data_IF_371038099861
#
_entry.id   IF_371038099861
#
_cell.length_a   1.000
_cell.length_b   1.000
_cell.length_c   1.000
_cell.angle_alpha   90.00
_cell.angle_beta   90.00
_cell.angle_gamma   90.00
#
_symmetry.space_group_name_H-M   'P 1'
#
loop_
_entity.id
_entity.type
_entity.pdbx_description
1 polymer ?
#
# COMPACT_ATOMS: atom_id res chain seq x y z
N UNK A 1 -22.16 18.08 -0.71
CA UNK A 1 -21.53 16.92 -1.36
C UNK A 1 -20.96 15.73 -0.96
N UNK A 2 -20.53 14.09 -1.63
CA UNK A 2 -20.09 13.35 -1.09
C UNK A 2 -18.73 13.47 0.19
N UNK A 3 -18.07 14.62 -0.36
CA UNK A 3 -16.40 15.04 0.54
C UNK A 3 -16.80 15.94 1.85
N UNK A 4 -18.62 16.31 1.64
CA UNK A 4 -19.02 17.33 3.11
C UNK A 4 -19.28 15.78 4.48
N UNK A 5 -19.89 14.96 3.94
CA UNK A 5 -20.19 13.88 4.51
C UNK A 5 -19.13 12.94 4.39
N UNK A 6 -17.95 12.55 4.15
CA UNK A 6 -17.19 11.88 4.16
C UNK A 6 -16.18 13.01 5.62
N UNK A 7 -15.95 14.25 5.31
CA UNK A 7 -15.34 14.79 6.56
C UNK A 7 -16.02 15.20 7.62
N UNK A 8 -17.37 14.77 7.77
CA UNK A 8 -18.23 14.86 9.18
C UNK A 8 -18.15 13.43 9.72
N UNK A 9 -17.96 12.57 8.84
CA UNK A 9 -17.33 11.04 9.58
C UNK A 9 -16.53 10.79 10.30
N UNK A 10 -14.88 11.48 9.25
CA UNK A 10 -14.16 11.70 10.19
C UNK A 10 -13.67 12.45 11.02
N UNK A 11 -14.14 13.76 11.31
CA UNK A 11 -14.80 14.69 12.58
C UNK A 11 -15.49 14.15 14.11
N UNK A 12 -16.30 12.97 13.90
CA UNK A 12 -16.93 12.55 14.37
C UNK A 12 -16.57 11.84 15.62
N UNK A 13 -16.96 11.67 16.94
CA UNK A 13 -16.47 11.34 17.96
C UNK A 13 -16.34 9.39 17.82
N UNK A 14 -14.64 9.54 17.87
CA UNK A 14 -13.97 8.64 18.12
C UNK A 14 -14.04 7.87 19.17
N UNK A 15 -14.27 6.27 19.21
CA UNK A 15 -13.86 5.21 19.95
C UNK A 15 -12.41 5.16 21.06
N UNK A 16 -12.85 5.44 22.82
CA UNK A 16 -11.47 5.46 23.06
C UNK A 16 -10.11 4.41 22.38
N UNK A 17 -8.95 5.31 22.55
CA UNK A 17 -7.98 4.43 22.37
C UNK A 17 -7.71 4.64 20.83
N UNK A 18 -8.51 5.00 19.64
CA UNK A 18 -8.43 5.13 18.71
C UNK A 18 -8.13 6.54 18.11
N UNK A 19 -7.14 7.10 17.38
CA UNK A 19 -6.62 8.24 17.18
C UNK A 19 -7.29 8.39 15.72
N UNK A 20 -8.13 8.29 14.64
CA UNK A 20 -8.62 8.50 13.49
C UNK A 20 -9.38 8.22 13.12
N UNK A 21 -10.83 8.14 12.75
CA UNK A 21 -11.94 7.55 11.55
C UNK A 21 -11.44 7.88 10.16
N UNK A 22 -10.71 6.72 9.63
CA UNK A 22 -10.90 6.96 8.03
C UNK A 22 -12.23 6.22 7.33
N UNK A 23 -11.97 7.13 6.50
CA UNK A 23 -13.00 6.66 5.16
C UNK A 23 -12.68 5.93 3.98
N UNK A 24 -13.17 4.90 3.35
CA UNK A 24 -13.11 3.98 2.45
C UNK A 24 -12.24 4.81 1.16
N UNK A 25 -11.05 3.38 0.98
CA UNK A 25 -10.14 3.80 0.46
C UNK A 25 -8.84 4.78 0.77
N UNK A 26 -8.47 5.42 1.81
CA UNK A 26 -8.25 6.72 2.04
C UNK A 26 -6.94 5.79 3.34
N UNK A 27 -6.97 4.70 3.55
CA UNK A 27 -5.49 3.75 4.22
C UNK A 27 -4.67 3.50 2.73
N UNK A 28 -5.64 3.02 1.59
CA UNK A 28 -4.50 2.37 0.62
C UNK A 28 -4.25 3.85 -0.04
N UNK A 29 -4.89 4.58 -0.21
CA UNK A 29 -4.23 5.80 -0.44
C UNK A 29 -2.73 6.46 0.13
N UNK A 30 -2.97 6.79 1.35
CA UNK A 30 -2.03 6.84 2.16
C UNK A 30 -0.24 5.91 2.30
N UNK A 31 -0.94 4.68 1.72
CA UNK A 31 0.23 3.59 1.55
C UNK A 31 0.66 3.44 0.36
N UNK A 32 -0.08 4.39 -0.62
CA UNK A 32 0.30 3.92 -1.98
C UNK A 32 1.23 5.54 -2.32
N UNK A 33 0.43 6.99 -1.24
CA UNK A 33 2.00 7.89 -1.39
C UNK A 33 3.36 7.77 -0.95
N UNK A 34 3.39 7.08 0.52
CA UNK A 34 4.27 6.61 0.92
C UNK A 34 4.76 5.78 0.30
N UNK A 35 4.35 4.57 -0.40
CA UNK A 35 5.57 3.48 -1.22
C UNK A 35 5.62 4.25 -2.50
N UNK A 36 4.73 4.72 -3.04
CA UNK A 36 5.42 5.77 -4.30
C UNK A 36 6.43 6.61 -4.07
N UNK A 37 7.18 7.15 -2.84
CA UNK A 37 8.20 8.26 -2.54
C UNK A 37 9.07 7.11 -1.97
N UNK A 38 9.07 5.60 -1.87
CA UNK A 38 10.16 5.18 -0.69
C UNK A 38 10.12 3.38 -1.47
N UNK A 39 9.26 2.86 -2.57
CA UNK A 39 9.56 2.00 -2.85
C UNK A 39 8.21 0.82 -2.65
N UNK A 40 8.29 -0.24 -2.84
CA UNK A 40 7.13 -1.14 -2.58
C UNK A 40 8.13 -2.39 -1.61
N UNK A 41 7.40 -2.20 -0.32
CA UNK A 41 8.07 -3.35 0.30
C UNK A 41 8.17 -5.06 0.06
N UNK A 42 8.93 -5.74 -0.64
CA UNK A 42 8.86 -7.17 -1.06
C UNK A 42 9.10 -7.96 0.32
N UNK A 43 8.80 -8.84 0.87
CA UNK A 43 9.34 -9.82 1.60
C UNK A 43 10.47 -10.82 1.34
N UNK A 44 11.12 -11.31 1.59
CA UNK A 44 12.66 -12.15 0.88
C UNK A 44 12.05 -12.90 0.04
N UNK A 45 10.76 -14.18 0.70
CA UNK A 45 10.18 -15.02 0.28
C UNK A 45 9.28 -14.31 -1.08
N UNK A 46 8.86 -13.77 -1.30
CA UNK A 46 8.58 -13.09 -2.29
C UNK A 46 9.58 -12.96 -3.33
N UNK A 47 10.73 -12.37 -3.18
CA UNK A 47 11.52 -11.54 -3.91
C UNK A 47 12.28 -13.26 -4.45
N UNK A 48 12.39 -14.20 -3.74
CA UNK A 48 13.05 -15.68 -4.22
C UNK A 48 11.47 -16.11 -5.44
N UNK A 49 10.31 -16.24 -5.09
CA UNK A 49 9.51 -16.32 -6.21
C UNK A 49 9.62 -15.62 -7.30
N UNK A 50 9.46 -14.32 -7.36
CA UNK A 50 10.11 -13.56 -8.76
C UNK A 50 11.03 -13.95 -9.73
N UNK A 51 12.69 -14.09 -8.86
CA UNK A 51 13.00 -14.37 -9.30
C UNK A 51 13.58 -16.09 -9.68
N UNK A 52 12.64 -16.16 -9.28
CA UNK A 52 12.64 -18.31 -10.14
C UNK A 52 11.69 -18.42 -11.12
N UNK A 53 10.38 -17.11 -10.78
CA UNK A 53 9.70 -17.04 -12.17
C UNK A 53 10.38 -16.63 -13.41
N UNK A 54 11.07 -15.51 -12.93
CA UNK A 54 12.09 -15.04 -14.10
C UNK A 54 13.18 -15.78 -14.75
N UNK A 55 13.99 -17.03 -14.03
CA UNK A 55 14.35 -18.00 -14.31
C UNK A 55 13.52 -18.96 -15.25
N UNK A 56 12.90 -19.23 -14.75
CA UNK A 56 12.30 -20.35 -15.47
C UNK A 56 11.30 -19.18 -16.88
N UNK A 57 10.91 -18.68 -16.95
CA UNK A 57 10.56 -17.76 -18.19
C UNK A 57 11.44 -17.25 -19.04
N UNK A 58 13.15 -17.35 -18.78
CA UNK A 58 14.09 -17.21 -19.34
C UNK A 58 13.89 -15.48 -19.73
N UNK A 59 13.50 -14.93 -18.62
CA UNK A 59 13.56 -13.34 -19.10
C UNK A 59 14.65 -12.68 -18.24
N UNK A 60 15.88 -12.78 -18.90
CA UNK A 60 17.30 -12.80 -18.88
C UNK A 60 17.04 -11.07 -18.74
N UNK A 61 16.65 -10.50 -19.32
CA UNK A 61 16.85 -8.56 -19.58
C UNK A 61 16.68 -7.89 -18.08
N UNK A 62 15.62 -8.67 -17.12
CA UNK A 62 15.37 -8.35 -16.37
C UNK A 62 16.02 -8.44 -14.68
N UNK A 63 16.94 -7.28 -14.54
CA UNK A 63 17.54 -7.79 -13.12
C UNK A 63 16.99 -6.42 -11.94
N UNK A 64 16.32 -7.61 -11.04
CA UNK A 64 16.05 -6.91 -10.22
C UNK A 64 16.84 -6.69 -8.94
N UNK A 65 17.18 -5.22 -8.20
CA UNK A 65 18.17 -5.18 -7.30
C UNK A 65 17.92 -5.53 -6.00
N UNK A 66 17.19 -6.01 -5.73
CA UNK A 66 16.99 -6.58 -4.11
C UNK A 66 17.37 -8.48 -4.41
#
# INVERSE_FOLDING_TARGET
TAGNILRALRASKKMPGEDRIYTAGEKEHLAWLERKKKGIPLNKKLQEEIIEMRHDLGLTAHRFPF
#
